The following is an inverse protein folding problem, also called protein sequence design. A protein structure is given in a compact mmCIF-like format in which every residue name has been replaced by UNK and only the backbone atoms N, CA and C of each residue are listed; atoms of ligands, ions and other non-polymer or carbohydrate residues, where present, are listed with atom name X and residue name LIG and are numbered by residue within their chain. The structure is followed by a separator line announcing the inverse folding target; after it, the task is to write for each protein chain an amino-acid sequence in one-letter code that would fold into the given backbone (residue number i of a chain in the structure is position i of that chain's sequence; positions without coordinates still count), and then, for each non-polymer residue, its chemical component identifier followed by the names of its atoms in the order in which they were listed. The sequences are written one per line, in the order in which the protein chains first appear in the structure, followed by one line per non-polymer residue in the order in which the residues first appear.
data_IF_750390800483
#
_entry.id   IF_750390800483
#
_cell.length_a   1.000
_cell.length_b   1.000
_cell.length_c   1.000
_cell.angle_alpha   90.00
_cell.angle_beta   90.00
_cell.angle_gamma   90.00
#
_symmetry.space_group_name_H-M   'P 1'
#
loop_
_entity.id
_entity.type
_entity.pdbx_description
1 polymer ?
#
# COMPACT_ATOMS: atom_id res chain seq x y z
N UNK A 1 38.35 -20.89 71.75
CA UNK A 1 37.67 -20.43 70.56
C UNK A 1 38.27 -20.02 69.41
N UNK A 2 37.56 -21.39 68.79
CA UNK A 2 36.19 -21.18 67.75
C UNK A 2 36.06 -20.09 66.67
N UNK A 3 36.30 -20.20 65.44
CA UNK A 3 36.07 -19.15 64.19
C UNK A 3 35.90 -20.17 62.71
N UNK A 4 35.41 -21.01 62.67
CA UNK A 4 35.96 -21.58 61.16
C UNK A 4 34.77 -20.80 60.05
N UNK A 5 35.39 -20.34 59.21
CA UNK A 5 34.72 -20.04 57.79
C UNK A 5 33.46 -20.84 57.11
N UNK A 6 32.41 -20.49 56.94
CA UNK A 6 31.33 -21.32 56.03
C UNK A 6 31.08 -19.93 54.96
N UNK A 7 30.82 -20.36 53.91
CA UNK A 7 31.14 -19.47 52.60
C UNK A 7 29.86 -19.31 52.00
N UNK A 8 29.74 -18.01 50.90
CA UNK A 8 29.11 -18.50 49.99
C UNK A 8 27.44 -18.71 49.57
N UNK A 9 26.43 -17.90 49.18
CA UNK A 9 25.79 -18.24 47.90
C UNK A 9 23.85 -18.32 48.18
N UNK A 10 23.45 -17.36 48.56
CA UNK A 10 22.23 -17.43 47.66
C UNK A 10 21.45 -15.51 47.62
N UNK A 11 21.89 -14.96 46.41
CA UNK A 11 20.80 -14.16 45.76
C UNK A 11 19.76 -13.44 46.23
N UNK A 12 20.43 -11.83 46.21
CA UNK A 12 19.12 -11.26 46.40
C UNK A 12 18.75 -10.83 44.91
N UNK A 13 17.42 -10.69 43.86
CA UNK A 13 17.04 -9.96 43.47
C UNK A 13 15.54 -10.21 43.23
N UNK A 14 14.55 -9.24 43.90
CA UNK A 14 13.14 -8.73 43.35
C UNK A 14 13.67 -8.01 41.86
N UNK A 15 12.98 -8.74 40.72
CA UNK A 15 12.78 -7.83 39.57
C UNK A 15 11.29 -8.35 39.35
N UNK A 16 10.16 -6.90 40.05
CA UNK A 16 9.01 -7.06 39.13
C UNK A 16 9.51 -6.38 37.98
N UNK A 17 9.27 -7.10 36.87
CA UNK A 17 8.82 -6.58 35.52
C UNK A 17 7.03 -6.74 35.35
N UNK A 18 6.77 -5.84 34.94
CA UNK A 18 5.52 -5.19 34.70
C UNK A 18 5.94 -5.08 33.07
N UNK A 19 6.03 -6.38 32.60
CA UNK A 19 5.84 -6.32 30.95
C UNK A 19 4.80 -6.01 30.56
N UNK A 20 4.29 -5.06 29.80
CA UNK A 20 3.27 -4.58 29.58
C UNK A 20 2.91 -5.46 28.03
N UNK A 21 2.26 -6.25 27.86
CA UNK A 21 1.25 -7.05 26.83
C UNK A 21 1.14 -6.25 26.24
N UNK A 22 1.28 -5.46 25.20
CA UNK A 22 1.19 -4.71 23.44
C UNK A 22 0.21 -5.90 23.16
N UNK A 23 -1.02 -5.34 23.76
CA UNK A 23 -2.09 -6.63 22.42
C UNK A 23 -1.51 -5.67 20.89
N UNK A 24 -0.46 -6.37 20.32
CA UNK A 24 0.01 -6.01 19.16
C UNK A 24 -1.38 -7.05 18.26
N UNK A 25 -2.49 -6.28 17.83
CA UNK A 25 -3.42 -6.97 16.86
C UNK A 25 -2.32 -7.20 15.48
N UNK A 26 -1.88 -8.61 15.73
CA UNK A 26 -1.68 -8.82 14.18
C UNK A 26 -2.57 -8.88 13.33
N UNK A 27 -2.64 -8.12 12.63
CA UNK A 27 -3.53 -7.94 11.59
C UNK A 27 -3.12 -9.24 10.70
N UNK A 28 -4.14 -10.23 11.14
CA UNK A 28 -4.11 -11.39 10.13
C UNK A 28 -4.33 -11.37 8.55
N UNK A 29 -3.33 -10.92 8.30
CA UNK A 29 -3.18 -10.46 6.56
C UNK A 29 -3.27 -12.20 5.71
N UNK A 30 -4.72 -12.55 6.29
CA UNK A 30 -4.91 -13.94 5.40
C UNK A 30 -4.66 -13.50 4.15
N UNK A 31 -3.69 -14.37 3.31
CA UNK A 31 -3.21 -14.34 2.14
C UNK A 31 -4.05 -14.82 1.06
N UNK A 32 -4.88 -13.51 0.07
CA UNK A 32 -5.92 -13.89 -1.14
C UNK A 32 -5.02 -14.80 -1.97
N UNK A 33 -4.89 -16.09 -1.84
CA UNK A 33 -4.21 -16.85 -2.93
C UNK A 33 -4.55 -16.35 -4.36
N UNK A 34 -3.54 -16.04 -5.30
CA UNK A 34 -3.70 -15.64 -6.26
C UNK A 34 -3.44 -14.44 -6.80
N UNK A 35 -2.82 -14.12 -7.76
CA UNK A 35 -2.51 -12.63 -8.86
C UNK A 35 -3.95 -12.82 -9.11
N UNK A 36 -4.53 -11.92 -8.39
CA UNK A 36 -6.36 -11.79 -9.36
C UNK A 36 -6.05 -11.72 -11.07
N UNK A 37 -6.53 -13.04 -11.42
CA UNK A 37 -6.53 -13.47 -12.75
C UNK A 37 -7.77 -12.31 -13.66
N UNK A 38 -8.41 -12.25 -12.50
CA UNK A 38 -9.84 -11.20 -12.62
C UNK A 38 -8.96 -9.67 -13.42
N UNK A 39 -7.79 -9.26 -12.31
CA UNK A 39 -7.46 -7.73 -12.05
C UNK A 39 -6.35 -7.67 -13.18
N UNK A 40 -5.59 -9.11 -13.94
CA UNK A 40 -4.29 -8.72 -15.03
C UNK A 40 -5.63 -8.94 -16.06
N UNK A 41 -6.37 -9.37 -16.91
CA UNK A 41 -7.40 -9.32 -17.59
C UNK A 41 -8.05 -7.78 -17.30
N UNK A 42 -8.48 -7.22 -16.59
CA UNK A 42 -8.96 -5.90 -16.20
C UNK A 42 -8.17 -4.75 -16.84
N UNK A 43 -6.62 -4.52 -16.31
CA UNK A 43 -5.51 -4.09 -16.55
C UNK A 43 -5.20 -4.34 -18.21
N UNK A 44 -5.13 -5.61 -18.98
CA UNK A 44 -4.64 -5.77 -19.74
C UNK A 44 -6.17 -5.37 -20.75
N UNK A 45 -7.28 -4.86 -20.57
CA UNK A 45 -8.83 -4.69 -21.10
C UNK A 45 -8.58 -2.90 -21.22
N UNK A 46 -8.15 -2.21 -20.02
CA UNK A 46 -7.89 -0.77 -19.42
C UNK A 46 -6.58 -0.18 -20.13
N UNK A 47 -5.47 -1.02 -20.45
CA UNK A 47 -3.79 -0.65 -21.10
C UNK A 47 -4.07 0.68 -21.47
N UNK A 48 -4.86 1.28 -22.67
CA UNK A 48 -4.39 1.97 -23.38
C UNK A 48 -5.03 3.66 -22.70
N UNK A 49 -5.49 3.32 -21.61
CA UNK A 49 -5.94 4.54 -21.13
C UNK A 49 -5.20 4.76 -19.73
N UNK A 50 -4.43 4.36 -19.29
CA UNK A 50 -3.75 3.83 -18.21
C UNK A 50 -1.91 4.54 -18.52
N UNK A 51 -1.30 5.57 -17.65
CA UNK A 51 -0.27 6.34 -17.76
C UNK A 51 0.35 5.43 -16.11
N UNK A 52 1.96 5.03 -16.70
CA UNK A 52 2.75 4.70 -15.60
C UNK A 52 3.04 5.84 -15.08
N UNK A 53 2.74 5.64 -13.34
CA UNK A 53 2.77 6.75 -12.42
C UNK A 53 4.08 6.32 -11.59
N UNK A 54 4.80 5.00 -11.70
CA UNK A 54 5.63 4.97 -10.11
C UNK A 54 6.84 3.54 -11.03
N UNK A 55 7.46 3.41 -10.52
CA UNK A 55 8.11 2.43 -10.57
C UNK A 55 9.46 2.24 -9.60
N UNK A 56 9.49 1.09 -9.29
CA UNK A 56 10.81 0.75 -8.09
C UNK A 56 10.79 -0.65 -8.24
N UNK A 57 12.64 -0.72 -8.81
CA UNK A 57 13.47 -1.70 -8.74
C UNK A 57 13.84 -2.37 -7.19
N UNK A 58 13.60 -3.57 -6.58
CA UNK A 58 13.73 -4.23 -5.34
C UNK A 58 14.60 -5.25 -5.32
N UNK A 59 15.65 -5.42 -6.58
CA UNK A 59 16.92 -6.56 -6.77
C UNK A 59 16.10 -7.48 -7.64
N UNK A 60 15.87 -8.11 -6.78
CA UNK A 60 14.73 -9.55 -7.41
C UNK A 60 13.43 -9.77 -8.15
N UNK A 61 12.66 -8.23 -7.80
CA UNK A 61 11.75 -8.01 -8.45
C UNK A 61 11.35 -6.39 -8.74
N UNK A 62 10.53 -6.03 -9.91
CA UNK A 62 9.99 -4.57 -10.48
C UNK A 62 9.02 -4.15 -9.52
N UNK A 63 8.62 -3.56 -9.42
CA UNK A 63 6.76 -2.87 -9.12
C UNK A 63 6.92 -1.58 -10.17
N UNK A 64 5.97 -1.72 -11.00
CA UNK A 64 5.37 -0.99 -12.03
C UNK A 64 3.73 -0.11 -11.49
N UNK A 65 3.67 0.76 -11.43
CA UNK A 65 2.31 1.61 -10.89
C UNK A 65 1.59 2.37 -12.09
N UNK A 66 0.67 1.94 -11.87
CA UNK A 66 -0.38 2.61 -13.22
C UNK A 66 -1.44 3.33 -12.85
N UNK A 67 -2.17 3.96 -13.68
CA UNK A 67 -3.53 4.68 -13.02
C UNK A 67 -4.13 5.68 -14.54
N UNK A 68 -5.48 5.83 -14.41
CA UNK A 68 -6.16 6.11 -15.20
C UNK A 68 -5.28 8.02 -15.70
N UNK A 69 -4.90 8.55 -16.65
CA UNK A 69 -4.88 10.30 -16.90
C UNK A 69 -6.44 10.59 -17.31
N UNK A 70 -6.94 9.89 -17.28
CA UNK A 70 -8.45 10.83 -17.61
C UNK A 70 -9.64 10.00 -16.72
N UNK A 71 -10.57 11.13 -16.00
CA UNK A 71 -11.82 10.48 -15.03
C UNK A 71 -12.68 11.01 -15.68
N UNK A 72 -13.98 10.53 -16.10
CA UNK A 72 -15.51 10.72 -16.30
C UNK A 72 -16.06 11.36 -14.90
N UNK A 73 -16.52 12.41 -15.11
CA UNK A 73 -17.32 13.30 -13.69
C UNK A 73 -18.09 12.47 -13.24
N UNK A 74 -18.92 11.24 -14.60
CA UNK A 74 -20.12 10.89 -14.27
C UNK A 74 -19.87 9.31 -13.87
N UNK A 75 -18.53 9.02 -13.83
CA UNK A 75 -18.14 7.90 -13.30
C UNK A 75 -16.80 8.02 -12.94
N UNK A 76 -16.57 8.46 -11.83
CA UNK A 76 -15.40 8.80 -11.40
C UNK A 76 -14.62 7.15 -10.38
N UNK A 77 -15.82 6.67 -10.06
CA UNK A 77 -15.74 5.48 -9.18
C UNK A 77 -14.61 5.03 -10.62
N UNK A 78 -15.19 4.51 -11.65
CA UNK A 78 -14.88 3.54 -12.57
C UNK A 78 -13.56 3.45 -13.00
N UNK A 79 -12.66 2.34 -13.01
CA UNK A 79 -11.05 2.16 -13.17
C UNK A 79 -10.46 2.23 -11.60
N UNK A 80 -9.39 1.72 -11.95
CA UNK A 80 -8.41 1.04 -10.85
C UNK A 80 -7.09 1.70 -11.04
N UNK A 81 -6.22 1.93 -10.09
CA UNK A 81 -4.91 2.01 -10.08
C UNK A 81 -4.24 0.47 -9.75
N UNK A 82 -3.40 0.04 -10.76
CA UNK A 82 -3.03 -1.04 -10.87
C UNK A 82 -1.53 -0.98 -10.51
N UNK A 83 -1.41 -1.96 -9.51
CA UNK A 83 0.13 -2.58 -8.89
C UNK A 83 0.65 -4.00 -10.04
N UNK A 84 1.94 -4.26 -10.14
CA UNK A 84 2.12 -5.10 -11.20
C UNK A 84 3.43 -5.24 -10.67
N UNK A 85 3.84 -6.54 -10.22
CA UNK A 85 5.22 -7.25 -10.03
C UNK A 85 5.76 -7.79 -11.69
N UNK A 86 7.16 -7.74 -11.51
CA UNK A 86 7.92 -8.52 -12.29
C UNK A 86 9.21 -9.11 -11.62
N UNK A 87 9.05 -10.42 -11.46
CA UNK A 87 9.91 -11.07 -10.78
C UNK A 87 11.19 -11.85 -11.39
N UNK A 88 12.10 -11.32 -11.08
CA UNK A 88 13.61 -11.71 -11.85
C UNK A 88 14.26 -13.00 -10.86
N UNK A 89 14.52 -14.06 -11.92
CA UNK A 89 15.41 -15.19 -11.14
C UNK A 89 14.42 -16.41 -10.22
N UNK A 90 14.41 -17.00 -9.78
CA UNK A 90 14.32 -18.01 -8.72
C UNK A 90 14.14 -17.49 -7.55
N UNK A 91 12.28 -17.69 -7.01
CA UNK A 91 12.02 -17.25 -5.43
C UNK A 91 10.70 -17.16 -5.39
N UNK A 92 10.11 -17.26 -4.51
CA UNK A 92 9.11 -17.26 -4.17
C UNK A 92 7.93 -16.01 -4.48
N UNK A 93 6.62 -16.28 -4.10
CA UNK A 93 5.86 -15.42 -4.77
C UNK A 93 5.64 -14.10 -4.12
N UNK A 94 6.02 -12.34 -4.76
CA UNK A 94 5.74 -11.44 -4.07
C UNK A 94 4.31 -10.83 -3.40
N UNK A 95 4.51 -10.97 -1.86
CA UNK A 95 3.35 -10.44 -1.51
C UNK A 95 3.53 -8.75 -1.89
N UNK A 96 2.14 -8.52 -2.10
CA UNK A 96 2.23 -6.74 -3.20
C UNK A 96 0.42 -6.43 -1.68
N UNK A 97 0.99 -5.20 -1.19
CA UNK A 97 0.23 -4.45 -0.24
C UNK A 97 -0.04 -3.15 -1.52
N UNK A 98 -1.42 -2.28 -0.65
CA UNK A 98 -2.10 -1.54 -1.67
C UNK A 98 -2.73 -0.62 -0.52
N UNK A 99 -2.26 0.83 -0.80
CA UNK A 99 -2.84 1.52 0.41
C UNK A 99 -4.63 1.89 0.49
N UNK A 100 -5.02 2.15 1.60
CA UNK A 100 -6.29 2.13 1.54
C UNK A 100 -6.98 3.59 0.59
N UNK A 101 -6.40 4.50 1.09
CA UNK A 101 -6.60 5.63 0.62
C UNK A 101 -5.43 6.71 0.42
N UNK A 102 -5.55 8.06 -0.46
CA UNK A 102 -5.08 8.69 -0.88
C UNK A 102 -4.25 9.71 0.15
N UNK A 103 -3.23 10.11 0.40
CA UNK A 103 -3.04 11.08 1.49
C UNK A 103 -2.67 12.46 1.40
N UNK A 104 -3.41 12.91 0.19
CA UNK A 104 -3.75 13.95 -0.25
C UNK A 104 -4.04 14.33 -1.89
N UNK A 105 -5.13 14.92 -2.04
CA UNK A 105 -5.65 15.45 -2.97
C UNK A 105 -5.59 16.89 -3.51
N UNK A 106 -5.46 17.39 -4.40
CA UNK A 106 -5.26 18.70 -5.03
C UNK A 106 -5.92 19.23 -6.68
N UNK A 107 -6.34 20.19 -6.77
CA UNK A 107 -7.16 20.45 -7.94
C UNK A 107 -6.01 21.90 -8.73
N UNK A 108 -5.88 22.05 -9.80
CA UNK A 108 -5.68 22.91 -10.27
C UNK A 108 -6.66 24.43 -10.71
N UNK A 109 -6.72 25.40 -10.04
CA UNK A 109 -7.55 26.53 -10.19
C UNK A 109 -6.71 27.57 -10.40
N UNK A 110 -6.87 28.55 -11.32
CA UNK A 110 -6.19 29.52 -11.82
C UNK A 110 -4.75 29.41 -11.36
N UNK A 111 -3.76 28.97 -11.98
CA UNK A 111 -2.52 28.23 -12.34
C UNK A 111 -2.12 28.09 -11.36
N UNK A 112 -2.36 28.08 -9.82
CA UNK A 112 -2.60 27.23 -8.47
C UNK A 112 -3.02 26.26 -8.39
N UNK A 113 -2.20 25.38 -7.23
CA UNK A 113 -2.75 24.14 -7.13
C UNK A 113 -3.34 24.14 -5.28
N UNK A 114 -4.22 23.92 -5.29
CA UNK A 114 -5.41 23.85 -3.89
C UNK A 114 -5.72 22.20 -3.47
N UNK A 115 -5.59 22.46 -1.96
CA UNK A 115 -6.24 21.59 -1.31
C UNK A 115 -7.72 21.25 -1.96
N UNK A 116 -7.95 19.96 -2.04
CA UNK A 116 -8.86 19.40 -2.15
C UNK A 116 -9.92 18.77 -0.53
N UNK A 117 -10.90 19.05 0.00
CA UNK A 117 -11.23 17.67 1.42
C UNK A 117 -11.26 16.52 1.28
N UNK A 118 -10.15 15.60 1.56
CA UNK A 118 -10.75 14.08 1.94
C UNK A 118 -10.97 13.97 2.72
N UNK A 119 -12.39 12.87 2.88
CA UNK A 119 -13.01 12.43 3.65
C UNK A 119 -11.69 11.49 4.02
N UNK A 120 -12.04 11.08 5.52
CA UNK A 120 -10.99 9.98 5.71
C UNK A 120 -11.30 8.60 5.36
N UNK A 121 -11.29 8.12 4.69
CA UNK A 121 -11.46 6.84 3.70
C UNK A 121 -11.71 5.73 5.06
N UNK A 122 -12.82 5.12 5.69
CA UNK A 122 -12.99 4.59 6.54
C UNK A 122 -11.67 3.12 6.17
N UNK A 123 -10.48 2.81 7.33
CA UNK A 123 -9.69 1.98 6.78
C UNK A 123 -9.96 1.25 6.30
N UNK A 124 -10.12 1.01 4.69
CA UNK A 124 -10.25 -0.18 4.15
C UNK A 124 -8.69 -1.13 4.49
N UNK A 125 -9.01 -2.32 5.06
CA UNK A 125 -8.12 -2.56 5.18
C UNK A 125 -6.89 -3.32 4.12
N UNK A 126 -5.53 -2.75 4.34
CA UNK A 126 -4.70 -2.83 3.18
C UNK A 126 -4.57 -4.16 2.29
N UNK A 127 -4.97 -4.33 1.54
CA UNK A 127 -5.37 -5.85 0.82
C UNK A 127 -4.19 -6.09 0.07
N UNK A 128 -3.69 -7.13 0.82
CA UNK A 128 -2.22 -8.23 0.97
C UNK A 128 -2.65 -9.19 -0.05
N UNK A 129 -1.95 -9.54 -1.08
CA UNK A 129 -2.11 -10.63 -2.08
C UNK A 129 -0.81 -11.19 -2.32
N UNK A 130 -1.00 -12.34 -2.33
CA UNK A 130 0.52 -13.46 -2.55
C UNK A 130 0.20 -13.56 -4.27
N UNK A 131 0.98 -12.87 -4.92
CA UNK A 131 1.18 -12.86 -6.17
C UNK A 131 2.60 -13.11 -6.97
N UNK A 132 2.86 -14.75 -7.65
CA UNK A 132 4.31 -14.52 -8.50
C UNK A 132 3.98 -13.89 -9.33
N UNK A 133 4.30 -13.10 -9.58
CA UNK A 133 4.49 -11.89 -10.91
C UNK A 133 2.96 -11.24 -11.51
N UNK A 134 2.15 -10.83 -10.50
CA UNK A 134 0.96 -10.58 -10.59
C UNK A 134 0.34 -9.44 -10.90
N UNK A 135 -0.90 -8.68 -11.39
CA UNK A 135 -1.26 -7.24 -11.23
C UNK A 135 -2.40 -7.43 -10.04
N UNK A 136 -2.26 -6.52 -8.94
CA UNK A 136 -3.73 -6.35 -8.05
C UNK A 136 -3.77 -4.76 -8.65
N UNK A 137 -5.24 -4.42 -8.01
CA UNK A 137 -6.07 -3.13 -8.18
C UNK A 137 -6.69 -2.63 -6.92
N UNK A 138 -6.82 -1.37 -6.70
CA UNK A 138 -7.80 -0.53 -6.03
C UNK A 138 -8.08 0.30 -6.93
N UNK A 139 -9.86 -0.02 -6.50
CA UNK A 139 -11.08 0.97 -7.26
C UNK A 139 -10.61 2.52 -6.94
N UNK A 140 -10.50 3.20 -7.81
CA UNK A 140 -10.19 5.02 -7.71
C UNK A 140 -11.13 5.59 -6.66
N UNK A 141 -12.45 5.31 -5.95
CA UNK A 141 -13.56 5.66 -5.54
C UNK A 141 -12.72 5.34 -4.34
N UNK A 142 -12.08 4.63 -3.72
CA UNK A 142 -11.26 3.88 -2.69
C UNK A 142 -9.65 5.13 -2.19
N UNK A 143 -9.13 5.37 -3.33
CA UNK A 143 -8.48 6.40 -3.39
C UNK A 143 -8.65 7.52 -2.98
N UNK A 144 -10.10 7.97 -3.96
CA UNK A 144 -10.31 9.67 -3.79
C UNK A 144 -11.11 10.31 -2.69
N UNK A 145 -11.59 8.92 -2.06
CA UNK A 145 -12.20 9.74 -0.88
C UNK A 145 -12.98 10.54 -0.87
N UNK A 146 -13.93 10.63 -1.82
CA UNK A 146 -14.91 12.38 -2.06
C UNK A 146 -16.07 11.66 -1.71
N UNK A 147 -16.98 12.34 -0.60
CA UNK A 147 -18.25 11.83 -1.05
C UNK A 147 -19.27 12.46 -2.36
N UNK A 148 -18.51 13.55 -2.73
CA UNK A 148 -19.19 13.97 -4.05
C UNK A 148 -18.46 14.39 -5.02
N UNK A 149 -18.84 13.79 -6.49
CA UNK A 149 -18.11 14.11 -8.01
C UNK A 149 -17.28 15.36 -7.90
N UNK A 150 -15.82 15.19 -7.95
CA UNK A 150 -14.88 16.06 -8.16
C UNK A 150 -15.51 16.91 -9.18
N UNK A 151 -15.59 18.61 -9.40
CA UNK A 151 -15.84 19.04 -10.89
C UNK A 151 -14.70 18.66 -11.78
N UNK A 152 -15.65 18.87 -13.22
CA UNK A 152 -14.27 19.06 -14.22
C UNK A 152 -13.05 19.81 -13.60
N UNK A 153 -11.94 19.23 -14.23
CA UNK A 153 -10.44 20.43 -14.07
C UNK A 153 -9.42 19.54 -14.11
N UNK A 154 -7.99 19.76 -13.87
CA UNK A 154 -6.43 19.36 -13.45
C UNK A 154 -6.78 18.39 -11.63
N UNK A 155 -5.88 17.79 -11.69
CA UNK A 155 -6.25 16.86 -10.75
C UNK A 155 -4.79 16.50 -10.04
N UNK A 156 -4.21 16.32 -9.29
CA UNK A 156 -2.81 15.57 -8.54
C UNK A 156 -3.48 14.75 -7.21
N UNK A 157 -2.76 13.50 -7.30
CA UNK A 157 -3.38 13.17 -5.99
C UNK A 157 -1.79 12.00 -5.43
N UNK A 158 -1.52 12.10 -3.84
CA UNK A 158 -0.51 11.54 -3.22
C UNK A 158 -0.96 9.88 -2.94
N UNK A 159 -0.89 9.28 -3.80
CA UNK A 159 -1.36 8.04 -3.04
C UNK A 159 -0.70 7.48 -2.01
N UNK A 160 -1.20 6.55 -1.07
CA UNK A 160 -0.64 6.38 0.02
C UNK A 160 0.51 5.02 -0.08
N UNK A 161 1.43 4.77 0.36
CA UNK A 161 2.23 3.44 0.29
C UNK A 161 2.05 2.38 -0.51
N UNK A 162 2.32 2.28 -1.28
CA UNK A 162 2.46 0.85 -2.03
C UNK A 162 3.58 0.19 -1.87
N UNK A 163 3.04 -0.88 -1.37
CA UNK A 163 4.55 -2.46 -0.75
C UNK A 163 4.67 -3.39 -1.72
N UNK A 164 5.73 -3.55 -1.38
CA UNK A 164 5.27 -5.23 -2.34
C UNK A 164 6.75 -6.25 -0.77
N UNK A 165 6.79 -7.37 -0.90
CA UNK A 165 7.75 -7.94 0.10
C UNK A 165 7.67 -9.52 -0.77
N UNK A 166 9.01 -9.68 -0.99
CA UNK A 166 9.47 -11.19 -1.23
C UNK A 166 9.51 -12.28 -0.11
N UNK A 167 9.44 -13.64 0.48
CA UNK A 167 9.92 -14.18 1.35
C UNK A 167 11.25 -14.56 1.22
N UNK A 168 12.26 -14.22 2.28
CA UNK A 168 13.84 -13.96 2.23
C UNK A 168 14.22 -13.10 1.29
N UNK A 169 13.06 -12.21 0.89
CA UNK A 169 13.86 -11.12 -0.17
C UNK A 169 13.34 -9.69 1.05
N UNK A 170 13.98 -8.29 0.21
CA UNK A 170 13.79 -7.17 0.76
C UNK A 170 12.55 -6.27 0.36
N UNK A 171 11.88 -5.89 1.47
CA UNK A 171 10.67 -5.62 1.31
C UNK A 171 10.82 -4.07 0.67
N UNK A 172 9.95 -3.46 -0.45
CA UNK A 172 9.94 -2.58 -1.00
C UNK A 172 8.40 -1.55 -1.08
N UNK A 173 8.97 -0.25 -1.33
CA UNK A 173 7.99 0.53 -1.51
C UNK A 173 7.96 1.84 -2.15
N UNK A 174 6.74 2.70 -3.06
CA UNK A 174 6.44 3.49 -3.29
C UNK A 174 5.47 4.17 -3.22
N UNK A 175 5.46 5.66 -3.33
CA UNK A 175 4.26 6.31 -2.73
C UNK A 175 4.23 7.62 -3.75
N UNK A 176 3.85 7.79 -5.23
CA UNK A 176 3.66 7.94 -6.73
C UNK A 176 2.77 9.71 -6.58
N UNK A 177 3.15 10.12 -7.32
CA UNK A 177 2.26 11.47 -7.17
C UNK A 177 1.20 10.63 -8.79
N UNK A 178 0.02 10.49 -8.69
CA UNK A 178 -0.87 10.27 -9.97
C UNK A 178 -1.48 12.05 -10.30
N UNK A 179 -1.17 12.79 -11.43
CA UNK A 179 -1.79 13.48 -12.22
C UNK A 179 -3.12 12.88 -13.34
N UNK A 180 -3.98 13.49 -12.99
CA UNK A 180 -5.30 13.43 -13.86
C UNK A 180 -6.31 14.34 -13.96
N UNK A 181 -7.06 14.46 -15.21
CA UNK A 181 -8.32 15.22 -15.66
C UNK A 181 -9.05 14.75 -15.10
N UNK A 182 -10.19 15.37 -14.99
CA UNK A 182 -11.70 15.18 -14.92
C UNK A 182 -12.53 16.08 -15.70
N UNK A 183 -13.20 15.24 -16.80
CA UNK A 183 -14.04 15.81 -17.59
C UNK A 183 -15.57 15.05 -17.57
#
# INVERSE_FOLDING_TARGET
MIGREIGWGALAALTVLAGCGSTGTQSVNTPVAGASTTASAAFNAERRGLSHIGLRDCGSYRLDLFAPTRLNTAKQSDGAIYLRAYTYGAGGPVQMRIPASAARLQRQTGGAWQDVPMTASAMASAASVAASGGVVSTPIAQQLAQPTPLPAGQYRLWSGQFAAQRSGGAACALSPLWQFTVE
#
